data_IF_143900592452
#
_entry.id   IF_143900592452
#
_cell.length_a   1.000
_cell.length_b   1.000
_cell.length_c   1.000
_cell.angle_alpha   90.00
_cell.angle_beta   90.00
_cell.angle_gamma   90.00
#
_symmetry.space_group_name_H-M   'P 1'
#
loop_
_entity.id
_entity.type
_entity.pdbx_description
1 polymer ?
#
# COMPACT_ATOMS: atom_id res chain seq x y z
N UNK A 1 -24.35 72.05 -16.89
CA UNK A 1 -22.79 71.75 -17.53
C UNK A 1 -21.61 71.24 -17.71
N UNK A 2 -21.32 70.29 -17.24
CA UNK A 2 -19.58 69.96 -17.64
C UNK A 2 -19.78 69.18 -18.61
N UNK A 3 -18.47 69.14 -19.48
CA UNK A 3 -18.46 68.10 -20.65
C UNK A 3 -18.14 66.59 -20.68
N UNK A 4 -18.32 65.35 -20.99
CA UNK A 4 -17.95 64.56 -20.94
C UNK A 4 -16.30 65.28 -22.27
N UNK A 5 -15.43 64.06 -21.68
CA UNK A 5 -13.96 64.17 -22.14
C UNK A 5 -13.61 62.18 -22.23
N UNK A 6 -14.06 61.89 -23.41
CA UNK A 6 -13.94 60.27 -23.86
C UNK A 6 -12.04 60.68 -24.34
N UNK A 7 -11.21 59.44 -23.51
CA UNK A 7 -10.26 59.11 -24.17
C UNK A 7 -10.33 57.70 -24.45
N UNK A 8 -9.92 57.29 -25.89
CA UNK A 8 -10.28 56.32 -26.07
C UNK A 8 -8.69 55.89 -26.02
N UNK A 9 -7.43 55.24 -25.56
CA UNK A 9 -6.59 53.96 -25.84
C UNK A 9 -6.20 53.22 -26.31
N UNK A 10 -6.60 52.86 -27.23
CA UNK A 10 -6.30 51.72 -27.95
C UNK A 10 -4.50 51.47 -27.62
N UNK A 11 -4.84 49.77 -27.10
CA UNK A 11 -3.20 49.58 -26.61
C UNK A 11 -3.55 47.70 -27.05
N UNK A 12 -2.60 47.66 -28.53
CA UNK A 12 -2.85 46.51 -29.13
C UNK A 12 -1.44 46.08 -28.35
N UNK A 13 -1.53 45.45 -26.81
CA UNK A 13 -0.56 44.08 -26.75
C UNK A 13 -0.63 43.03 -26.37
N UNK A 14 0.03 42.54 -28.03
CA UNK A 14 -0.35 41.10 -28.16
C UNK A 14 0.46 40.21 -27.09
N UNK A 15 0.04 39.49 -26.39
CA UNK A 15 0.85 38.50 -25.32
C UNK A 15 1.15 37.55 -25.80
N UNK A 16 2.47 37.20 -25.97
CA UNK A 16 3.15 36.62 -26.77
C UNK A 16 3.20 35.17 -25.59
N UNK A 17 2.65 34.14 -25.60
CA UNK A 17 2.47 33.16 -24.87
C UNK A 17 3.22 32.37 -25.29
N UNK A 18 4.44 32.14 -24.03
CA UNK A 18 5.81 31.48 -23.90
C UNK A 18 5.11 30.02 -24.43
N UNK A 19 5.46 29.76 -25.24
CA UNK A 19 5.49 28.30 -26.15
C UNK A 19 6.44 27.22 -24.88
N UNK A 20 6.08 26.94 -23.56
CA UNK A 20 6.64 25.88 -22.54
C UNK A 20 7.63 24.97 -23.37
N UNK A 21 8.41 24.81 -23.67
CA UNK A 21 9.02 24.09 -24.67
C UNK A 21 9.38 22.84 -23.17
N UNK A 22 9.15 21.69 -23.20
CA UNK A 22 9.81 20.51 -22.22
C UNK A 22 10.62 20.34 -22.05
N UNK A 23 11.51 19.25 -21.37
CA UNK A 23 13.04 20.25 -21.63
C UNK A 23 13.04 18.24 -22.71
N UNK A 24 14.13 18.49 -23.53
CA UNK A 24 14.99 17.55 -24.46
C UNK A 24 15.05 16.33 -23.88
N UNK A 25 14.13 15.23 -23.76
CA UNK A 25 14.21 13.57 -23.46
C UNK A 25 13.53 13.09 -22.37
N UNK A 26 12.75 13.41 -21.67
CA UNK A 26 11.62 13.05 -21.36
C UNK A 26 10.58 12.25 -22.57
N UNK A 27 10.86 10.76 -22.67
CA UNK A 27 9.83 9.95 -23.49
C UNK A 27 8.51 10.21 -22.97
N UNK A 28 7.22 10.42 -23.47
CA UNK A 28 5.94 10.90 -22.70
C UNK A 28 5.72 9.09 -22.51
N UNK A 29 5.55 8.75 -21.44
CA UNK A 29 5.36 7.42 -20.96
C UNK A 29 3.84 7.22 -22.70
N UNK A 30 4.58 5.31 -22.45
CA UNK A 30 3.88 4.75 -23.47
C UNK A 30 2.23 4.38 -22.96
N UNK A 31 1.41 5.14 -23.62
CA UNK A 31 0.24 5.09 -23.24
C UNK A 31 -0.12 3.42 -23.57
N UNK A 32 -0.92 2.62 -22.25
CA UNK A 32 -1.20 1.73 -22.60
C UNK A 32 -2.35 1.34 -23.85
N UNK A 33 -2.16 0.34 -24.60
CA UNK A 33 -3.29 0.62 -25.40
C UNK A 33 -4.86 -0.62 -25.01
N UNK A 34 -5.65 -0.02 -25.59
CA UNK A 34 -6.81 -0.69 -24.81
C UNK A 34 -6.69 -2.35 -24.37
N UNK A 35 -6.17 -2.87 -24.91
CA UNK A 35 -5.96 -4.52 -24.85
C UNK A 35 -5.21 -5.03 -23.66
N UNK A 36 -3.94 -3.89 -24.21
CA UNK A 36 -2.79 -4.00 -22.76
C UNK A 36 -3.51 -3.97 -21.41
N UNK A 37 -3.93 -2.69 -21.57
CA UNK A 37 -5.48 -2.24 -20.00
C UNK A 37 -6.51 -3.61 -19.77
N UNK A 38 -6.58 -3.98 -20.43
CA UNK A 38 -7.36 -5.39 -19.81
C UNK A 38 -6.66 -6.27 -19.69
N UNK A 39 -5.66 -6.88 -20.42
CA UNK A 39 -4.79 -7.71 -19.97
C UNK A 39 -3.60 -7.97 -18.63
N UNK A 40 -3.86 -6.21 -18.60
CA UNK A 40 -2.90 -6.23 -17.04
C UNK A 40 -4.04 -6.39 -15.77
N UNK A 41 -5.10 -6.17 -16.04
CA UNK A 41 -6.54 -5.65 -15.33
C UNK A 41 -6.31 -7.39 -15.02
N UNK A 42 -6.46 -7.86 -15.97
CA UNK A 42 -6.39 -10.17 -15.54
C UNK A 42 -5.45 -10.47 -14.92
N UNK A 43 -4.52 -9.79 -15.47
CA UNK A 43 -3.47 -10.67 -14.67
C UNK A 43 -3.16 -10.20 -13.61
N UNK A 44 -3.40 -8.80 -13.03
CA UNK A 44 -3.55 -8.57 -11.56
C UNK A 44 -4.35 -9.45 -10.73
N UNK A 45 -5.84 -9.89 -11.38
CA UNK A 45 -6.77 -10.32 -11.05
C UNK A 45 -6.45 -11.91 -10.62
N UNK A 46 -5.98 -12.35 -11.58
CA UNK A 46 -5.15 -13.71 -11.52
C UNK A 46 -4.05 -13.91 -10.38
N UNK A 47 -3.39 -13.31 -10.22
CA UNK A 47 -2.25 -12.80 -9.44
C UNK A 47 -2.68 -12.62 -8.56
N UNK A 48 -3.61 -11.64 -7.75
CA UNK A 48 -4.77 -12.27 -6.67
C UNK A 48 -5.27 -13.42 -6.17
N UNK A 49 -5.54 -13.86 -7.01
CA UNK A 49 -6.01 -15.09 -6.88
C UNK A 49 -5.12 -16.40 -6.82
N UNK A 50 -4.07 -16.00 -6.88
CA UNK A 50 -2.35 -17.13 -6.68
C UNK A 50 -2.51 -17.88 -7.95
N UNK A 51 -3.56 -17.41 -8.94
CA UNK A 51 -2.58 -18.24 -10.65
C UNK A 51 -1.54 -17.56 -11.30
N UNK A 52 -0.53 -17.64 -10.72
CA UNK A 52 0.56 -17.06 -11.16
C UNK A 52 0.68 -17.20 -12.38
N UNK A 53 0.40 -18.98 -13.02
CA UNK A 53 0.52 -19.19 -14.54
C UNK A 53 -0.59 -18.06 -15.47
N UNK A 54 -1.86 -18.01 -15.11
CA UNK A 54 -2.64 -17.37 -15.84
C UNK A 54 -2.23 -16.12 -15.88
N UNK A 55 -1.68 -15.43 -14.81
CA UNK A 55 -1.40 -14.07 -14.37
C UNK A 55 -0.47 -13.98 -15.44
N UNK A 56 0.73 -14.77 -15.47
CA UNK A 56 2.12 -14.56 -16.35
C UNK A 56 1.72 -14.53 -17.68
N UNK A 57 0.65 -15.55 -18.30
CA UNK A 57 0.11 -15.59 -19.44
C UNK A 57 -0.57 -13.84 -20.08
N UNK A 58 -1.62 -13.57 -19.10
CA UNK A 58 -2.10 -12.42 -19.40
C UNK A 58 -1.15 -11.12 -19.85
N UNK A 59 -0.08 -10.96 -18.11
CA UNK A 59 0.83 -9.93 -18.71
C UNK A 59 1.96 -10.14 -19.84
N UNK A 60 2.15 -11.51 -20.77
CA UNK A 60 2.85 -11.83 -21.68
C UNK A 60 2.19 -11.23 -22.94
N UNK A 61 0.66 -11.45 -22.70
CA UNK A 61 -0.31 -10.86 -24.02
C UNK A 61 -0.13 -9.42 -23.71
N UNK A 62 -0.25 -8.78 -22.65
CA UNK A 62 0.05 -6.84 -22.70
C UNK A 62 1.55 -6.88 -22.96
N UNK A 63 2.80 -7.02 -22.75
CA UNK A 63 3.71 -7.48 -23.13
C UNK A 63 3.70 -7.34 -24.65
N UNK A 64 3.33 -7.56 -25.45
CA UNK A 64 3.07 -8.19 -26.68
C UNK A 64 2.36 -6.63 -27.92
N UNK A 65 1.53 -6.48 -27.07
CA UNK A 65 0.82 -5.26 -27.53
C UNK A 65 1.71 -3.80 -27.18
N UNK A 66 2.31 -3.60 -25.80
CA UNK A 66 2.65 -2.53 -25.24
C UNK A 66 4.24 -2.91 -24.41
N UNK A 67 4.66 -3.06 -24.89
CA UNK A 67 6.50 -4.01 -24.88
C UNK A 67 6.78 -2.62 -24.15
N UNK A 68 6.71 -1.50 -24.17
CA UNK A 68 7.70 -0.27 -23.41
C UNK A 68 6.93 0.16 -22.81
N UNK A 69 5.82 -0.45 -22.45
CA UNK A 69 5.37 0.29 -20.67
C UNK A 69 5.65 -0.05 -19.26
N UNK A 70 6.11 0.86 -18.32
CA UNK A 70 6.45 0.37 -17.53
C UNK A 70 5.64 0.14 -16.36
N UNK A 71 4.85 -0.30 -16.56
CA UNK A 71 3.02 -1.06 -15.81
C UNK A 71 3.29 -2.32 -16.13
N UNK A 72 3.71 -3.06 -17.70
CA UNK A 72 4.02 -4.41 -17.94
C UNK A 72 5.12 -4.77 -17.03
N UNK A 73 6.19 -4.07 -17.08
CA UNK A 73 7.12 -4.24 -16.59
C UNK A 73 7.12 -4.49 -15.09
N UNK A 74 6.36 -3.33 -14.67
CA UNK A 74 5.84 -3.54 -13.25
C UNK A 74 5.44 -4.87 -12.95
N UNK A 75 4.11 -5.28 -13.66
CA UNK A 75 3.58 -6.74 -13.53
C UNK A 75 4.21 -7.36 -13.90
N UNK A 76 4.79 -7.69 -14.56
CA UNK A 76 5.96 -9.14 -15.09
C UNK A 76 6.58 -8.84 -13.51
N UNK A 77 7.41 -7.71 -12.69
CA UNK A 77 7.87 -8.09 -11.33
C UNK A 77 7.22 -8.63 -10.79
N UNK A 78 6.22 -8.28 -10.42
CA UNK A 78 4.76 -9.05 -9.19
C UNK A 78 5.13 -10.30 -9.96
N UNK A 79 4.73 -10.71 -11.06
CA UNK A 79 4.48 -12.66 -11.24
C UNK A 79 5.95 -12.94 -10.89
N UNK A 80 7.12 -12.82 -11.02
CA UNK A 80 8.19 -13.05 -10.93
C UNK A 80 8.39 -12.98 -9.54
N UNK A 81 8.37 -12.20 -8.76
CA UNK A 81 8.56 -12.03 -7.43
C UNK A 81 7.64 -13.21 -6.57
N UNK A 82 6.38 -12.88 -7.07
CA UNK A 82 5.32 -14.13 -6.90
C UNK A 82 5.58 -15.71 -6.91
N UNK A 83 6.16 -15.77 -7.64
CA UNK A 83 6.91 -17.29 -8.72
C UNK A 83 8.30 -17.62 -7.76
N UNK A 84 8.83 -16.86 -6.84
CA UNK A 84 10.11 -17.17 -6.09
C UNK A 84 10.93 -16.49 -6.92
N UNK A 85 11.19 -15.83 -7.95
CA UNK A 85 12.14 -15.47 -8.91
C UNK A 85 13.04 -14.25 -9.09
N UNK A 86 13.65 -14.05 -7.93
CA UNK A 86 14.00 -12.78 -7.18
C UNK A 86 14.53 -12.12 -8.19
N UNK A 87 15.85 -12.61 -9.34
CA UNK A 87 16.41 -11.67 -10.33
C UNK A 87 16.35 -11.49 -11.30
N UNK A 88 14.45 -11.84 -11.26
CA UNK A 88 13.80 -11.42 -12.34
C UNK A 88 12.75 -10.22 -12.37
N UNK A 89 12.27 -10.56 -10.66
CA UNK A 89 11.79 -9.67 -10.61
C UNK A 89 12.30 -8.08 -10.65
N UNK A 90 13.77 -8.22 -9.48
CA UNK A 90 14.04 -7.10 -9.74
C UNK A 90 14.41 -6.29 -10.94
N UNK A 91 15.40 -7.05 -11.66
CA UNK A 91 15.76 -6.45 -13.74
C UNK A 91 14.36 -6.25 -13.98
N UNK A 92 12.79 -6.71 -13.75
CA UNK A 92 11.50 -6.27 -14.16
C UNK A 92 10.98 -4.61 -13.42
N UNK A 93 11.52 -4.56 -12.09
CA UNK A 93 11.56 -3.33 -11.53
C UNK A 93 12.20 -2.48 -11.95
N UNK A 94 13.74 -2.46 -12.19
CA UNK A 94 14.77 -1.70 -12.19
C UNK A 94 14.36 -0.59 -13.63
N UNK A 95 13.73 -1.98 -14.90
CA UNK A 95 13.35 -1.25 -16.34
C UNK A 95 11.78 -0.70 -15.89
N UNK A 96 11.38 -1.08 -15.49
CA UNK A 96 10.17 0.04 -14.86
C UNK A 96 10.01 1.07 -14.31
N UNK A 97 11.50 1.25 -13.78
CA UNK A 97 11.31 2.85 -12.65
C UNK A 97 12.30 3.13 -13.45
N UNK A 98 13.13 2.62 -14.71
CA UNK A 98 14.10 3.49 -15.73
C UNK A 98 12.76 4.00 -16.49
N UNK A 99 11.64 3.54 -16.94
CA UNK A 99 10.85 3.89 -17.96
C UNK A 99 10.09 4.80 -17.15
N UNK A 100 9.18 4.94 -16.08
CA UNK A 100 8.68 5.74 -14.95
C UNK A 100 9.12 5.92 -13.81
N UNK A 101 9.94 6.37 -13.35
CA UNK A 101 10.78 6.54 -12.11
C UNK A 101 10.27 7.48 -10.80
N UNK A 102 8.96 7.87 -11.11
CA UNK A 102 8.00 8.81 -10.03
C UNK A 102 6.39 8.25 -10.64
N UNK A 103 6.27 7.29 -10.87
CA UNK A 103 4.84 6.32 -11.23
C UNK A 103 4.47 6.27 -9.65
N UNK A 104 3.97 6.33 -8.94
CA UNK A 104 3.35 6.14 -7.50
C UNK A 104 2.90 4.46 -7.11
N UNK A 105 2.59 4.36 -8.75
CA UNK A 105 1.94 2.42 -8.64
C UNK A 105 3.27 1.72 -8.84
N UNK A 106 4.24 1.93 -9.36
CA UNK A 106 5.21 1.42 -9.74
C UNK A 106 6.39 1.57 -9.00
N UNK A 107 6.67 2.47 -8.02
CA UNK A 107 7.15 3.30 -6.89
C UNK A 107 6.62 2.24 -5.34
N UNK A 108 5.12 2.05 -5.15
CA UNK A 108 4.45 1.29 -4.04
C UNK A 108 4.98 -0.09 -4.18
N UNK A 109 4.71 -0.53 -5.80
CA UNK A 109 4.90 -2.41 -5.79
C UNK A 109 6.69 -2.62 -5.45
N UNK A 110 7.51 -1.76 -6.03
CA UNK A 110 8.57 -2.08 -5.81
C UNK A 110 9.11 -1.90 -4.25
N UNK A 111 8.44 -1.09 -3.41
CA UNK A 111 8.53 -0.58 -2.17
C UNK A 111 8.33 -1.57 -1.62
N UNK A 112 7.37 -2.32 -1.82
CA UNK A 112 6.39 -3.59 -1.20
C UNK A 112 7.61 -4.57 -1.05
N UNK A 113 7.69 -5.06 -2.51
CA UNK A 113 9.18 -6.14 -2.68
C UNK A 113 10.21 -6.02 -1.83
N UNK A 114 10.53 -4.56 -2.08
CA UNK A 114 12.17 -4.19 -1.41
C UNK A 114 12.47 -4.31 0.07
N UNK A 115 11.10 -4.32 0.33
CA UNK A 115 10.88 -4.79 2.38
C UNK A 115 10.89 -6.14 2.29
N UNK A 116 10.21 -6.61 1.58
CA UNK A 116 10.08 -8.36 1.44
C UNK A 116 11.66 -8.28 1.37
N UNK A 117 12.21 -8.08 1.06
CA UNK A 117 13.87 -8.33 1.02
C UNK A 117 14.80 -8.17 1.57
N UNK A 118 14.10 -7.15 2.59
CA UNK A 118 15.36 -6.32 3.75
C UNK A 118 15.61 -5.24 3.84
N UNK A 119 15.18 -4.81 2.47
CA UNK A 119 15.58 -3.17 2.06
C UNK A 119 14.83 -1.95 2.32
N UNK A 120 14.61 -2.33 3.84
CA UNK A 120 13.26 -1.34 4.11
C UNK A 120 13.39 0.28 4.09
N UNK A 121 14.68 0.85 4.22
CA UNK A 121 15.31 2.17 3.99
C UNK A 121 15.08 2.71 2.47
N UNK A 122 15.25 1.51 1.59
CA UNK A 122 14.88 2.19 0.18
C UNK A 122 12.92 1.71 0.19
N UNK A 123 12.59 1.03 0.37
CA UNK A 123 11.23 0.94 0.61
C UNK A 123 10.23 2.12 1.16
N UNK A 124 10.89 2.50 2.35
CA UNK A 124 10.63 3.52 2.69
C UNK A 124 10.61 4.95 2.02
N UNK A 125 11.66 5.38 1.80
CA UNK A 125 11.79 6.59 0.59
C UNK A 125 10.98 6.05 -0.72
N UNK A 126 10.61 4.68 -1.16
CA UNK A 126 9.94 4.61 -2.49
C UNK A 126 8.50 4.68 -2.28
N UNK A 127 8.22 4.43 -0.98
CA UNK A 127 6.64 4.89 -0.30
C UNK A 127 6.17 6.40 -0.02
N UNK A 128 7.00 6.99 -0.03
CA UNK A 128 6.93 8.43 0.16
C UNK A 128 7.00 8.90 -0.92
N UNK A 129 7.93 8.74 -2.11
CA UNK A 129 7.69 9.12 -3.53
C UNK A 129 6.66 8.72 -3.90
N UNK A 130 5.80 7.62 -3.83
CA UNK A 130 4.43 7.47 -4.42
C UNK A 130 3.74 7.81 -4.05
N UNK A 131 3.77 8.21 -2.69
CA UNK A 131 2.28 9.07 -1.92
C UNK A 131 2.37 10.76 -2.09
N UNK A 132 3.57 11.42 -2.93
CA UNK A 132 3.91 12.53 -3.45
C UNK A 132 3.61 12.49 -5.14
N UNK A 133 3.34 11.33 -5.65
CA UNK A 133 2.62 11.27 -6.94
C UNK A 133 1.20 11.87 -7.13
N UNK A 134 0.65 13.32 -7.61
CA UNK A 134 -0.37 13.29 -7.45
C UNK A 134 -1.97 12.28 -8.47
N UNK A 135 -0.93 11.46 -9.53
CA UNK A 135 -1.38 10.97 -9.80
C UNK A 135 -1.93 9.01 -9.33
N UNK A 136 -1.02 9.10 -7.97
CA UNK A 136 -1.73 7.99 -7.43
C UNK A 136 -2.45 7.92 -6.55
N UNK A 137 -3.74 7.14 -7.28
CA UNK A 137 -4.98 6.80 -6.50
C UNK A 137 -5.29 6.39 -5.89
N UNK A 138 -4.24 5.88 -5.25
CA UNK A 138 -4.63 4.50 -4.06
C UNK A 138 -4.10 5.29 -2.75
N UNK A 139 -3.77 6.31 -2.56
CA UNK A 139 -2.57 6.09 -1.31
C UNK A 139 -2.79 5.48 0.15
N UNK A 140 -4.23 4.81 0.23
CA UNK A 140 -4.36 3.87 1.49
C UNK A 140 -3.29 2.80 1.24
N UNK A 141 -3.19 2.16 0.07
CA UNK A 141 -2.40 1.21 -0.32
C UNK A 141 -0.67 1.08 0.00
N UNK A 142 -0.27 2.22 -0.20
CA UNK A 142 0.87 3.15 -0.06
C UNK A 142 1.37 3.12 1.39
N UNK A 143 -0.07 3.81 1.79
CA UNK A 143 0.44 3.87 3.43
C UNK A 143 0.05 2.60 4.35
N UNK A 144 -0.36 1.82 4.13
CA UNK A 144 -0.50 0.40 4.89
C UNK A 144 0.54 -0.26 4.26
N UNK A 145 1.23 0.00 3.37
CA UNK A 145 2.17 -1.12 2.81
C UNK A 145 3.51 -0.73 3.68
N UNK A 146 3.71 0.79 3.63
CA UNK A 146 4.99 1.09 4.42
C UNK A 146 4.46 1.20 5.73
N UNK A 147 3.80 0.87 6.60
CA UNK A 147 3.14 0.90 7.21
C UNK A 147 3.33 -0.23 8.42
N UNK A 148 3.01 -1.54 7.39
CA UNK A 148 3.33 -3.11 7.52
C UNK A 148 5.57 -2.95 7.45
N UNK A 149 5.84 -2.53 6.61
CA UNK A 149 7.33 -2.79 6.21
C UNK A 149 7.50 -2.03 7.98
N UNK A 150 7.39 -0.94 7.97
CA UNK A 150 7.85 -0.58 9.19
C UNK A 150 7.62 -1.26 10.74
N UNK A 151 6.54 -2.12 10.82
CA UNK A 151 6.25 -3.13 11.45
C UNK A 151 7.03 -4.49 11.25
N UNK A 152 7.56 -4.25 10.42
CA UNK A 152 8.60 -6.02 10.27
C UNK A 152 10.01 -5.67 10.81
N UNK A 153 10.19 -4.30 10.61
CA UNK A 153 11.54 -3.79 11.30
C UNK A 153 11.60 -2.84 12.64
N UNK A 154 10.25 -3.29 13.10
CA UNK A 154 10.14 -2.90 14.73
C UNK A 154 10.17 -1.34 15.06
N UNK A 155 9.95 -0.21 13.72
CA UNK A 155 10.05 1.11 13.09
C UNK A 155 8.27 1.73 14.08
N UNK A 156 7.80 0.77 14.84
CA UNK A 156 6.47 1.13 15.78
C UNK A 156 6.16 2.66 15.21
N UNK A 157 7.09 3.74 15.71
CA UNK A 157 6.62 4.74 15.97
C UNK A 157 5.82 5.51 14.42
N UNK A 158 7.28 5.08 13.48
CA UNK A 158 6.66 5.07 11.93
C UNK A 158 5.49 4.44 11.36
N UNK A 159 5.40 3.21 11.99
CA UNK A 159 4.12 2.15 11.74
C UNK A 159 2.71 2.94 11.88
N UNK A 160 2.49 3.47 12.83
CA UNK A 160 1.84 4.32 13.61
C UNK A 160 1.29 5.38 12.69
N UNK A 161 2.40 5.83 12.34
CA UNK A 161 2.10 7.39 11.61
C UNK A 161 1.25 7.04 10.26
N UNK A 162 1.84 5.84 9.66
CA UNK A 162 1.59 5.45 8.65
C UNK A 162 -0.16 4.89 8.43
N UNK A 163 0.10 4.04 9.72
CA UNK A 163 -1.59 3.67 9.62
C UNK A 163 -2.69 4.16 9.91
N UNK A 164 -2.18 5.28 11.13
CA UNK A 164 -3.27 6.13 11.15
C UNK A 164 -4.07 7.23 9.96
N UNK A 165 -2.47 7.71 9.08
CA UNK A 165 -2.96 8.08 7.72
C UNK A 165 -3.75 7.27 6.79
N UNK A 166 -3.67 5.89 6.91
CA UNK A 166 -4.27 5.10 6.13
C UNK A 166 -5.84 4.95 6.66
N UNK A 167 -5.99 5.23 7.64
CA UNK A 167 -7.23 4.73 8.31
C UNK A 167 -7.90 6.23 8.25
N UNK A 168 -8.00 7.23 8.43
CA UNK A 168 -8.22 8.56 7.36
C UNK A 168 -8.96 7.72 5.93
N UNK A 169 -8.43 7.36 5.27
CA UNK A 169 -8.96 7.02 3.95
C UNK A 169 -10.17 5.88 4.07
N UNK A 170 -9.92 5.15 5.32
CA UNK A 170 -10.72 3.55 5.14
C UNK A 170 -10.95 3.33 6.60
N UNK A 171 -12.07 4.13 7.33
CA UNK A 171 -11.82 4.41 8.99
C UNK A 171 -12.75 2.64 9.14
N UNK A 172 -13.15 2.10 8.36
CA UNK A 172 -13.61 0.80 9.03
C UNK A 172 -12.62 -0.59 8.00
N UNK A 173 -11.18 -0.12 7.76
CA UNK A 173 -10.66 -1.23 7.59
C UNK A 173 -10.16 -2.17 8.14
N UNK A 174 -10.45 -3.77 8.56
CA UNK A 174 -10.48 -4.45 8.99
C UNK A 174 -9.02 -4.92 9.62
N UNK A 175 -8.34 -4.91 8.37
CA UNK A 175 -6.79 -4.75 8.47
C UNK A 175 -5.89 -3.65 9.15
N UNK A 176 -6.70 -2.49 8.83
CA UNK A 176 -5.83 -1.07 9.48
C UNK A 176 -6.16 -1.25 11.01
N UNK A 177 -7.12 -1.43 11.10
CA UNK A 177 -7.44 -1.67 12.55
C UNK A 177 -7.03 -2.53 13.21
N UNK A 178 -6.50 -3.97 13.24
CA UNK A 178 -5.80 -4.74 13.47
C UNK A 178 -3.93 -4.41 13.79
N UNK A 179 -3.38 -3.53 12.83
CA UNK A 179 -2.30 -3.44 12.86
C UNK A 179 -1.65 -2.19 13.54
N UNK A 180 -2.62 -1.66 13.73
CA UNK A 180 -2.93 -0.37 14.51
C UNK A 180 -2.81 -1.16 16.09
N UNK A 181 -3.62 -1.68 16.35
CA UNK A 181 -4.16 -2.53 17.57
C UNK A 181 -2.77 -3.39 17.99
N UNK A 182 -1.75 -4.26 17.09
CA UNK A 182 -0.65 -4.27 17.38
C UNK A 182 0.07 -3.62 17.51
N UNK A 183 0.17 -2.56 16.82
CA UNK A 183 1.38 -1.48 16.98
C UNK A 183 1.02 -0.77 18.66
N UNK A 184 0.23 -0.37 18.75
CA UNK A 184 -0.33 0.36 19.69
C UNK A 184 0.39 -0.78 21.38
N UNK A 185 -0.25 -1.90 20.70
CA UNK A 185 0.24 -2.98 22.09
C UNK A 185 1.97 -3.26 21.90
N UNK A 186 2.64 -3.52 21.08
CA UNK A 186 3.85 -3.28 21.00
C UNK A 186 4.50 -2.12 21.56
N UNK A 187 3.82 -0.69 21.67
CA UNK A 187 4.46 0.30 22.02
C UNK A 187 4.08 0.41 23.50
N UNK A 188 3.29 -0.76 24.13
CA UNK A 188 3.01 -0.62 25.57
C UNK A 188 1.66 0.42 25.69
N UNK A 189 1.12 1.09 24.38
CA UNK A 189 -0.04 1.84 24.75
C UNK A 189 -1.38 1.00 24.54
N UNK A 190 -2.14 0.29 25.83
CA UNK A 190 -2.58 -0.65 26.08
C UNK A 190 -3.91 0.00 26.14
N UNK A 191 -4.29 0.99 26.80
CA UNK A 191 -5.86 1.82 26.17
C UNK A 191 -6.00 2.29 24.44
N UNK A 192 -4.92 2.47 23.87
CA UNK A 192 -4.93 2.79 22.48
C UNK A 192 -5.35 1.13 21.76
N UNK A 193 -4.47 0.39 21.91
CA UNK A 193 -4.68 -0.97 21.45
C UNK A 193 -6.62 -1.51 21.84
N UNK A 194 -6.83 -1.59 23.01
CA UNK A 194 -7.89 -1.88 23.03
C UNK A 194 -8.46 -1.16 22.08
N UNK A 195 -8.87 0.29 22.01
CA UNK A 195 -9.95 0.83 21.26
C UNK A 195 -9.51 0.56 20.01
N UNK A 196 -8.70 0.11 19.34
CA UNK A 196 -8.75 -0.21 18.06
C UNK A 196 -9.00 -2.05 17.53
N UNK A 197 -8.17 -2.72 18.60
CA UNK A 197 -9.37 -4.18 18.77
C UNK A 197 -10.42 -4.23 18.67
N UNK A 198 -11.37 -3.50 19.70
CA UNK A 198 -12.60 -3.52 19.82
C UNK A 198 -13.54 -3.38 18.96
N UNK A 199 -12.90 -1.83 18.00
CA UNK A 199 -12.92 -1.54 16.86
C UNK A 199 -13.47 -2.49 15.33
N UNK A 200 -11.96 -3.49 15.89
CA UNK A 200 -11.94 -4.37 14.40
C UNK A 200 -12.81 -5.77 15.37
N UNK A 201 -12.91 -5.84 16.51
CA UNK A 201 -13.87 -7.11 16.93
C UNK A 201 -15.63 -6.85 16.11
N UNK A 202 -15.69 -5.28 16.58
CA UNK A 202 -16.99 -5.25 16.11
C UNK A 202 -17.45 -5.83 14.65
N UNK A 203 -16.61 -5.55 13.87
CA UNK A 203 -16.49 -5.87 12.57
C UNK A 203 -16.44 -6.96 11.98
N UNK A 204 -16.54 -7.88 12.98
CA UNK A 204 -16.78 -9.34 12.85
C UNK A 204 -15.40 -9.36 13.23
N UNK A 205 -15.17 -10.60 14.23
CA UNK A 205 -13.46 -10.86 14.46
C UNK A 205 -13.17 -12.71 13.42
N UNK A 206 -11.88 -12.50 13.40
CA UNK A 206 -11.09 -13.21 13.01
C UNK A 206 -10.54 -14.28 14.83
N UNK A 207 -9.69 -15.26 14.76
CA UNK A 207 -8.91 -16.09 15.63
C UNK A 207 -7.83 -14.88 16.18
N UNK A 208 -7.33 -14.55 15.23
CA UNK A 208 -6.09 -13.73 15.29
C UNK A 208 -6.31 -12.41 16.41
N UNK A 209 -7.55 -11.66 15.57
CA UNK A 209 -8.18 -10.37 16.61
C UNK A 209 -9.42 -11.06 17.73
N UNK A 210 -9.27 -12.24 18.27
CA UNK A 210 -9.26 -12.36 19.55
C UNK A 210 -8.21 -12.95 20.53
N UNK A 211 -7.03 -13.53 19.84
CA UNK A 211 -6.28 -13.79 20.49
C UNK A 211 -5.27 -12.22 20.65
N UNK A 212 -4.87 -11.44 19.88
CA UNK A 212 -4.80 -10.05 19.76
C UNK A 212 -4.90 -9.52 20.99
N UNK A 213 -6.77 -9.61 20.81
CA UNK A 213 -7.54 -9.24 22.06
C UNK A 213 -7.54 -9.34 23.79
N UNK A 214 -7.04 -10.56 23.74
CA UNK A 214 -6.90 -11.10 25.03
C UNK A 214 -5.50 -10.97 25.59
N UNK A 215 -4.36 -10.41 24.93
CA UNK A 215 -3.27 -10.33 25.18
C UNK A 215 -3.70 -9.17 25.54
N UNK A 216 -3.80 -7.67 24.46
CA UNK A 216 -4.01 -6.46 25.01
C UNK A 216 -4.92 -6.33 26.50
N UNK A 217 -6.00 -6.98 26.79
CA UNK A 217 -6.50 -7.20 27.99
C UNK A 217 -5.39 -7.69 28.94
N UNK A 218 -5.48 -8.63 28.96
CA UNK A 218 -4.02 -8.99 30.20
C UNK A 218 -2.86 -8.52 30.49
N UNK A 219 -2.16 -7.73 29.38
CA UNK A 219 -1.84 -6.58 29.62
C UNK A 219 -1.93 -5.27 29.89
N UNK A 220 -3.42 -4.53 30.22
CA UNK A 220 -3.63 -3.86 30.45
C UNK A 220 -4.06 -3.82 31.95
N UNK A 221 -4.36 -5.33 32.27
CA UNK A 221 -4.06 -5.72 34.24
C UNK A 221 -5.87 -6.48 34.19
N UNK A 222 -6.93 -6.48 32.99
CA UNK A 222 -8.19 -6.70 32.68
C UNK A 222 -8.18 -8.16 32.62
N UNK A 223 -8.17 -9.10 33.61
CA UNK A 223 -8.44 -10.89 33.81
C UNK A 223 -9.83 -11.62 33.34
N UNK A 224 -10.46 -10.25 33.49
CA UNK A 224 -12.14 -10.46 33.07
C UNK A 224 -12.14 -10.81 31.33
N UNK A 225 -11.70 -9.47 31.22
CA UNK A 225 -11.52 -9.04 29.87
C UNK A 225 -10.99 -10.33 28.97
N UNK A 226 -9.70 -10.68 29.42
CA UNK A 226 -8.68 -11.86 28.83
C UNK A 226 -9.02 -12.86 28.67
N UNK A 227 -9.92 -12.98 29.63
CA UNK A 227 -10.58 -14.54 29.92
C UNK A 227 -11.70 -14.36 29.33
N UNK A 228 -12.43 -13.74 28.94
CA UNK A 228 -13.59 -13.83 28.18
C UNK A 228 -13.09 -13.60 26.63
N UNK A 229 -12.26 -13.22 25.93
CA UNK A 229 -11.77 -12.71 24.28
C UNK A 229 -11.05 -14.43 24.39
N UNK A 230 -10.19 -15.03 25.20
CA UNK A 230 -10.09 -16.72 25.16
C UNK A 230 -11.21 -17.74 25.26
N UNK A 231 -12.50 -17.39 25.84
CA UNK A 231 -13.26 -18.40 25.43
C UNK A 231 -13.86 -18.44 24.45
N UNK A 232 -14.23 -16.88 23.75
CA UNK A 232 -14.39 -17.15 22.37
C UNK A 232 -13.77 -17.53 21.60
N UNK A 233 -12.25 -17.18 22.01
CA UNK A 233 -11.49 -17.98 20.93
C UNK A 233 -11.61 -19.51 20.26
N UNK A 234 -11.78 -20.38 22.10
CA UNK A 234 -12.24 -21.95 21.73
C UNK A 234 -12.96 -21.99 21.08
N UNK A 235 -14.24 -21.12 21.34
CA UNK A 235 -15.79 -21.54 20.98
C UNK A 235 -16.03 -21.38 19.46
N UNK A 236 -15.33 -20.36 18.72
CA UNK A 236 -15.66 -19.68 17.68
C UNK A 236 -14.54 -20.26 16.84
N UNK A 237 -13.37 -20.58 17.22
CA UNK A 237 -12.05 -21.04 16.25
C UNK A 237 -11.55 -22.89 17.15
N UNK A 238 -11.98 -23.07 17.81
CA UNK A 238 -11.68 -24.42 18.04
C UNK A 238 -10.34 -25.18 17.68
N UNK A 239 -9.89 -24.94 16.51
CA UNK A 239 -8.59 -25.49 15.73
C UNK A 239 -7.62 -24.22 15.96
N UNK A 240 -7.75 -23.31 16.06
CA UNK A 240 -6.68 -22.12 16.85
C UNK A 240 -5.54 -22.30 18.04
N UNK A 241 -4.70 -22.35 17.89
CA UNK A 241 -3.65 -22.65 19.21
C UNK A 241 -3.30 -21.30 19.29
N UNK A 242 -3.59 -20.95 20.17
CA UNK A 242 -3.46 -19.47 21.13
C UNK A 242 -2.18 -19.57 21.10
N UNK A 243 -1.69 -18.20 20.58
CA UNK A 243 -0.16 -18.32 20.74
C UNK A 243 0.20 -17.23 22.10
N UNK A 244 0.89 -18.44 22.70
CA UNK A 244 1.61 -17.86 23.92
C UNK A 244 1.20 -19.03 25.11
N UNK A 245 0.99 -20.92 24.76
CA UNK A 245 0.45 -21.41 25.62
C UNK A 245 1.77 -22.48 25.26
N UNK A 246 2.72 -22.81 24.53
CA UNK A 246 3.34 -23.68 24.06
C UNK A 246 4.73 -23.70 24.79
N UNK A 247 5.47 -23.16 25.74
CA UNK A 247 6.35 -23.02 26.48
C UNK A 247 6.43 -23.43 27.74
N UNK A 248 5.80 -23.80 28.31
CA UNK A 248 6.11 -25.04 29.44
C UNK A 248 4.97 -26.20 29.20
N UNK A 249 6.59 -26.71 29.06
CA UNK A 249 6.70 -28.40 29.12
C UNK A 249 7.09 -28.60 30.60
N UNK A 250 6.64 -29.85 31.07
CA UNK A 250 7.27 -30.12 32.49
C UNK A 250 8.87 -30.29 32.53
#
# INVERSE_FOLDING_TARGET
MCSLLLVACAGTGGEKVAKQTSPPGAASPVRLSAAGRMNLGLSQGYLEAGDVAKARQRAEMAERTDSGSAEVRAMLAMIHASAGETEKAQREFDRALKIAPNDGVILNAHASWSCEHGQAELADREFVKALADPRYRTPVQALSNAGKCALSVNRLPQAEDYLRRALVFSPEDRNLLYLLADTEFRQGKFFEAQAFIQRRDALGADANTLDLAARIEESAGNAMGAARYRERLRQEFPKHAPTGEGARSP
#
